data_IF_657787039247
#
_entry.id   IF_657787039247
#
_cell.length_a   1.000
_cell.length_b   1.000
_cell.length_c   1.000
_cell.angle_alpha   90.00
_cell.angle_beta   90.00
_cell.angle_gamma   90.00
#
_symmetry.space_group_name_H-M   'P 1'
#
loop_
_entity.id
_entity.type
_entity.pdbx_description
1 polymer ?
#
# COMPACT_ATOMS: atom_id res chain seq x y z
N UNK A 1 5.72 -28.35 3.38
CA UNK A 1 5.18 -27.08 4.76
C UNK A 1 4.30 -26.47 4.13
N UNK A 2 3.79 -26.53 5.65
CA UNK A 2 2.27 -25.00 5.11
C UNK A 2 2.76 -24.09 5.12
N UNK A 3 2.11 -23.23 4.48
CA UNK A 3 2.43 -21.48 4.45
C UNK A 3 0.77 -21.13 4.81
N UNK A 4 0.85 -19.82 6.04
CA UNK A 4 -0.48 -19.55 6.06
C UNK A 4 -0.22 -17.90 5.85
N UNK A 5 -1.21 -17.39 5.70
CA UNK A 5 -1.37 -15.58 5.83
C UNK A 5 -2.04 -14.94 6.73
N UNK A 6 -1.82 -14.12 7.79
CA UNK A 6 -2.30 -12.94 8.09
C UNK A 6 -2.01 -11.78 8.25
N UNK A 7 -3.60 -11.24 8.39
CA UNK A 7 -2.93 -9.58 8.28
C UNK A 7 -1.92 -8.69 8.76
N UNK A 8 -1.12 -8.15 8.24
CA UNK A 8 0.22 -7.63 9.21
C UNK A 8 0.26 -7.26 10.45
N UNK A 9 -1.27 -6.18 10.41
CA UNK A 9 -1.46 -5.49 11.94
C UNK A 9 -0.75 -4.17 11.89
N UNK A 10 0.34 -4.12 11.01
CA UNK A 10 1.01 -2.97 10.81
C UNK A 10 1.19 -2.12 9.52
N UNK A 11 1.53 -0.74 9.11
CA UNK A 11 1.61 -0.04 8.05
C UNK A 11 3.41 -0.16 7.69
N UNK A 12 3.60 -0.20 8.48
CA UNK A 12 5.70 -0.13 8.80
C UNK A 12 5.84 -1.23 9.04
N UNK A 13 7.25 -1.28 8.35
CA UNK A 13 8.01 -2.20 8.50
C UNK A 13 9.49 -1.63 8.38
N UNK A 14 9.84 -1.90 9.94
CA UNK A 14 10.82 -0.97 10.16
C UNK A 14 12.45 -1.96 9.33
N UNK A 15 13.64 -1.42 9.21
CA UNK A 15 14.53 -1.84 8.31
C UNK A 15 15.59 -0.61 8.27
N UNK A 16 17.32 -1.25 8.77
CA UNK A 16 18.08 -0.27 9.07
C UNK A 16 18.65 0.14 8.21
N UNK A 17 18.51 -0.45 6.79
CA UNK A 17 18.74 0.55 5.16
C UNK A 17 18.02 0.68 4.66
N UNK A 18 16.81 0.53 4.74
CA UNK A 18 15.17 0.50 4.51
C UNK A 18 14.20 0.39 4.89
N UNK A 19 13.68 1.37 5.33
CA UNK A 19 11.89 1.36 5.87
C UNK A 19 11.09 1.42 5.22
N UNK A 20 10.01 0.49 5.15
CA UNK A 20 8.64 -0.01 4.38
C UNK A 20 7.59 1.20 5.14
N UNK A 21 6.63 2.16 4.50
CA UNK A 21 5.81 2.37 5.07
C UNK A 21 4.52 2.22 3.54
N UNK A 22 3.27 1.83 4.06
CA UNK A 22 2.40 1.55 3.77
C UNK A 22 1.43 3.30 3.36
N UNK A 23 1.37 4.54 2.78
CA UNK A 23 0.86 5.66 2.94
C UNK A 23 -0.45 5.60 2.84
N UNK A 24 -1.13 4.62 2.13
CA UNK A 24 -2.32 4.65 1.80
C UNK A 24 -2.24 2.71 1.18
N UNK A 25 -3.48 2.26 1.89
CA UNK A 25 -3.68 1.07 1.59
C UNK A 25 -4.85 0.76 0.95
N UNK A 26 -4.45 0.55 -0.25
CA UNK A 26 -5.60 0.22 -1.36
C UNK A 26 -6.90 -0.79 -1.09
N UNK A 27 -7.68 -0.87 -1.89
CA UNK A 27 -9.47 -1.32 -1.82
C UNK A 27 -9.86 -1.31 -2.97
N UNK A 28 -10.69 -2.32 -3.10
CA UNK A 28 -11.50 -2.74 -4.02
C UNK A 28 -13.01 -3.12 -3.38
N UNK A 29 -14.27 -2.40 -3.29
CA UNK A 29 -15.42 -2.61 -2.96
C UNK A 29 -16.65 -2.77 -4.04
N UNK A 30 -17.22 -3.93 -4.36
CA UNK A 30 -18.47 -3.90 -5.36
C UNK A 30 -18.93 -2.66 -4.91
N UNK A 31 -19.57 -2.00 -5.88
CA UNK A 31 -21.00 -0.90 -6.18
C UNK A 31 -21.99 -1.17 -6.99
N UNK A 32 -22.98 -0.50 -6.59
CA UNK A 32 -24.31 -1.04 -7.56
C UNK A 32 -24.20 -1.51 -8.82
N UNK A 33 -25.28 -2.03 -9.70
CA UNK A 33 -24.99 -2.48 -10.98
C UNK A 33 -23.16 -2.82 -11.48
N UNK A 34 -22.67 -3.70 -10.90
CA UNK A 34 -21.94 -4.41 -11.14
C UNK A 34 -20.37 -3.53 -11.39
N UNK A 35 -20.69 -2.10 -10.80
CA UNK A 35 -19.32 -0.76 -10.77
C UNK A 35 -18.68 -0.92 -9.55
N UNK A 36 -17.22 -0.73 -9.67
CA UNK A 36 -16.54 -0.84 -8.35
C UNK A 36 -15.85 0.14 -8.00
N UNK A 37 -15.76 0.24 -6.83
CA UNK A 37 -14.58 1.96 -6.17
C UNK A 37 -13.73 1.13 -5.87
N UNK A 38 -12.91 1.32 -6.27
CA UNK A 38 -11.30 0.93 -5.86
C UNK A 38 -10.67 2.28 -5.79
N UNK A 39 -9.64 1.92 -5.18
CA UNK A 39 -7.73 2.58 -5.15
C UNK A 39 -6.77 1.84 -5.13
N UNK A 40 -5.60 2.13 -5.78
CA UNK A 40 -4.10 1.23 -5.61
C UNK A 40 -3.50 1.62 -3.93
N UNK A 41 -2.85 0.90 -3.19
CA UNK A 41 -1.63 0.98 -2.12
C UNK A 41 -0.71 2.05 -2.33
N UNK A 42 -0.58 2.86 -1.93
CA UNK A 42 0.88 4.07 -2.19
C UNK A 42 2.07 3.47 -1.16
N UNK A 43 2.83 3.46 -1.54
CA UNK A 43 3.66 2.65 -0.76
C UNK A 43 4.96 3.77 -0.36
N UNK A 44 5.84 4.39 0.36
CA UNK A 44 6.67 4.44 0.60
C UNK A 44 7.86 4.13 1.05
N UNK A 45 9.54 3.85 0.07
CA UNK A 45 10.44 3.21 0.74
C UNK A 45 11.33 4.52 1.12
N UNK A 46 11.74 4.29 2.46
CA UNK A 46 13.19 5.53 3.06
C UNK A 46 13.98 4.42 3.62
N UNK A 47 15.36 5.85 4.43
CA UNK A 47 15.77 5.71 4.73
C UNK A 47 17.45 5.36 4.12
N UNK A 48 17.50 4.92 2.54
CA UNK A 48 18.82 4.75 1.63
C UNK A 48 19.02 6.03 1.42
N UNK A 49 20.04 6.24 -0.21
CA UNK A 49 20.52 7.57 -0.52
C UNK A 49 19.46 7.66 -1.62
N UNK A 50 18.11 7.41 -1.77
CA UNK A 50 16.72 7.61 -2.57
C UNK A 50 15.21 7.46 -1.35
N UNK A 51 14.77 8.50 -1.73
CA UNK A 51 13.65 8.26 -1.15
C UNK A 51 12.78 7.92 -2.36
N UNK A 52 11.85 7.07 -2.48
CA UNK A 52 11.11 6.10 -3.29
C UNK A 52 9.88 6.15 -3.33
N UNK A 53 8.80 6.75 -4.27
CA UNK A 53 7.44 6.75 -3.48
C UNK A 53 7.02 5.47 -5.06
N UNK A 54 6.25 4.24 -4.04
CA UNK A 54 5.96 3.25 -5.31
C UNK A 54 4.34 2.87 -5.61
N UNK A 55 3.73 3.41 -6.88
CA UNK A 55 2.41 4.02 -6.74
C UNK A 55 2.21 5.03 -6.62
N UNK A 56 1.35 5.98 -6.87
CA UNK A 56 0.78 7.18 -6.81
C UNK A 56 -0.80 7.07 -6.39
N UNK A 57 -1.59 6.21 -6.34
CA UNK A 57 -3.14 5.85 -6.29
C UNK A 57 -3.60 6.70 -7.85
N UNK A 58 -4.93 7.30 -7.76
CA UNK A 58 -5.05 7.90 -8.98
C UNK A 58 -5.75 9.06 -8.15
N UNK A 59 -6.65 10.00 -9.73
CA UNK A 59 -6.39 11.25 -9.29
C UNK A 59 -7.97 12.21 -9.05
N UNK A 60 -8.29 11.46 -7.91
CA UNK A 60 -9.62 11.11 -7.35
C UNK A 60 -9.50 12.93 -6.41
N UNK A 61 -8.49 12.83 -5.80
CA UNK A 61 -7.92 13.70 -4.63
C UNK A 61 -7.25 15.44 -5.08
N UNK A 62 -8.20 15.79 -6.46
CA UNK A 62 -7.97 17.14 -6.68
C UNK A 62 -8.95 18.45 -5.45
#
# INVERSE_FOLDING_TARGET
RRWSTAPLGSLSIPGPLYSVRVLRAGFSRPGPEGSVLADGSVTLIAGGPLTVLVDTGGPWLR
#
